data_IF_104000639796
#
_entry.id   IF_104000639796
#
_cell.length_a   1.000
_cell.length_b   1.000
_cell.length_c   1.000
_cell.angle_alpha   90.00
_cell.angle_beta   90.00
_cell.angle_gamma   90.00
#
_symmetry.space_group_name_H-M   'P 1'
#
loop_
_entity.id
_entity.type
_entity.pdbx_description
1 polymer ?
#
# COMPACT_ATOMS: atom_id res chain seq x y z
N UNK A 1 25.76 -6.34 9.59
CA UNK A 1 25.71 -4.62 9.63
C UNK A 1 25.83 -3.99 8.63
N UNK A 2 25.94 -4.14 7.55
CA UNK A 2 25.89 -3.00 6.44
C UNK A 2 25.29 -1.70 6.73
N UNK A 3 25.62 -0.63 7.25
CA UNK A 3 25.46 0.54 6.77
C UNK A 3 25.78 1.07 5.66
N UNK A 4 24.95 1.00 4.52
CA UNK A 4 25.39 1.85 3.14
C UNK A 4 25.40 3.71 3.96
N UNK A 5 26.47 3.81 3.41
CA UNK A 5 26.41 5.03 3.49
C UNK A 5 25.70 6.18 2.26
N UNK A 6 24.26 6.37 2.36
CA UNK A 6 23.90 7.13 1.46
C UNK A 6 23.00 8.19 2.25
N UNK A 7 23.51 9.11 2.21
CA UNK A 7 23.86 10.80 2.70
C UNK A 7 22.13 11.40 2.43
N UNK A 8 21.05 10.26 2.17
CA UNK A 8 19.96 10.88 1.51
C UNK A 8 19.30 10.56 3.51
N UNK A 9 18.89 11.84 3.72
CA UNK A 9 18.42 11.79 5.09
C UNK A 9 16.78 10.71 4.68
N UNK A 10 16.65 9.89 4.91
CA UNK A 10 15.52 8.77 4.91
C UNK A 10 14.33 9.76 5.44
N UNK A 11 13.39 10.35 5.48
CA UNK A 11 12.14 11.17 6.12
C UNK A 11 12.14 10.72 7.08
N UNK A 12 12.18 9.50 7.74
CA UNK A 12 11.62 8.53 8.97
C UNK A 12 12.83 8.98 9.57
N UNK A 13 13.79 9.05 9.24
CA UNK A 13 14.88 9.06 10.18
C UNK A 13 14.78 9.98 11.53
N UNK A 14 14.10 11.11 11.43
CA UNK A 14 13.62 12.31 12.28
C UNK A 14 12.61 12.16 12.97
N UNK A 15 11.74 10.30 12.54
CA UNK A 15 10.61 10.20 13.79
C UNK A 15 11.45 9.35 15.05
N UNK A 16 11.24 9.83 16.27
CA UNK A 16 11.66 9.36 17.56
C UNK A 16 10.98 8.05 18.09
N UNK A 17 11.38 7.32 16.84
CA UNK A 17 10.81 5.73 17.32
C UNK A 17 11.52 5.17 18.06
N UNK A 18 12.63 5.26 18.66
CA UNK A 18 13.48 4.36 19.56
C UNK A 18 13.20 5.33 20.79
N UNK A 19 12.35 6.28 21.13
CA UNK A 19 12.07 7.08 22.67
C UNK A 19 11.03 6.82 22.75
N UNK A 20 9.87 6.88 21.99
CA UNK A 20 8.55 7.45 22.40
C UNK A 20 7.38 5.79 22.11
N UNK A 21 6.79 5.68 23.90
CA UNK A 21 5.86 4.25 23.53
C UNK A 21 4.64 4.59 23.04
N UNK A 22 4.29 5.80 22.19
CA UNK A 22 3.37 6.00 21.46
C UNK A 22 3.48 5.81 20.33
N UNK A 23 4.55 5.29 19.94
CA UNK A 23 4.50 4.63 18.15
C UNK A 23 4.60 3.38 18.01
N UNK A 24 3.74 2.54 16.94
CA UNK A 24 4.28 1.91 16.69
C UNK A 24 4.77 1.51 15.40
N UNK A 25 5.50 0.88 14.84
CA UNK A 25 6.40 0.65 13.97
C UNK A 25 5.84 -1.14 13.35
N UNK A 26 5.88 -0.76 12.39
CA UNK A 26 5.72 -2.54 11.47
C UNK A 26 6.34 -2.08 10.27
N UNK A 27 7.35 -2.89 10.13
CA UNK A 27 8.32 -3.27 9.05
C UNK A 27 8.56 -4.21 8.39
N UNK A 28 8.64 -4.91 7.18
CA UNK A 28 8.33 -6.19 6.44
C UNK A 28 9.41 -5.45 5.34
N UNK A 29 10.87 -6.11 5.06
CA UNK A 29 11.34 -6.17 3.47
C UNK A 29 11.15 -7.59 2.72
N UNK A 30 10.17 -8.05 3.17
CA UNK A 30 9.44 -9.60 2.66
C UNK A 30 11.15 -10.69 2.38
N UNK A 31 12.34 -10.57 2.92
CA UNK A 31 13.39 -11.30 3.35
C UNK A 31 12.67 -12.74 3.46
N UNK A 32 11.47 -12.49 4.73
CA UNK A 32 10.66 -14.07 5.24
C UNK A 32 9.85 -13.80 5.14
N UNK A 33 8.75 -14.52 3.86
CA UNK A 33 7.18 -14.35 4.52
C UNK A 33 6.54 -15.54 4.86
N UNK A 34 5.98 -15.52 6.38
CA UNK A 34 5.71 -16.51 6.81
C UNK A 34 3.61 -16.23 6.46
N UNK A 35 3.40 -16.77 5.40
CA UNK A 35 2.11 -16.58 5.02
C UNK A 35 1.54 -17.97 6.11
N UNK A 36 1.17 -17.71 6.87
CA UNK A 36 0.29 -18.30 7.64
C UNK A 36 -0.93 -17.91 7.86
N UNK A 37 -1.96 -19.39 7.57
CA UNK A 37 -3.43 -18.87 8.26
C UNK A 37 -4.29 -19.64 9.43
N UNK A 38 -3.04 -19.67 10.26
CA UNK A 38 -3.26 -20.04 11.72
C UNK A 38 -2.28 -19.31 12.35
N UNK A 39 -1.32 -18.78 12.07
CA UNK A 39 -0.58 -18.44 13.60
C UNK A 39 -0.55 -16.95 13.28
N UNK A 40 -1.45 -16.10 13.43
CA UNK A 40 -1.59 -14.74 13.51
C UNK A 40 -0.58 -13.92 12.90
N UNK A 41 0.65 -14.50 12.12
CA UNK A 41 2.02 -13.44 12.41
C UNK A 41 2.61 -12.46 11.42
N UNK A 42 2.38 -12.76 10.05
CA UNK A 42 2.72 -11.23 9.52
C UNK A 42 1.31 -10.65 8.24
N UNK A 43 0.88 -11.73 7.32
CA UNK A 43 0.59 -11.35 6.24
C UNK A 43 -1.10 -12.32 5.92
N UNK A 44 -1.88 -11.60 5.83
CA UNK A 44 -3.16 -12.83 5.38
C UNK A 44 -3.28 -12.20 3.89
N UNK A 45 -3.12 -13.17 3.15
CA UNK A 45 -3.45 -13.41 1.42
C UNK A 45 -4.44 -13.66 1.47
N UNK A 46 -4.91 -13.25 0.66
CA UNK A 46 -6.19 -13.26 -0.69
C UNK A 46 -6.35 -13.29 -2.09
N UNK A 47 -6.57 -14.64 -2.66
CA UNK A 47 -6.37 -14.93 -3.26
C UNK A 47 -7.42 -15.03 -4.45
N UNK A 48 -7.47 -15.00 -5.75
CA UNK A 48 -8.41 -15.63 -6.46
C UNK A 48 -8.17 -16.65 -7.35
N UNK A 49 -8.77 -17.98 -7.65
CA UNK A 49 -8.46 -19.16 -8.68
C UNK A 49 -7.46 -19.39 -9.77
N UNK A 50 -5.80 -19.70 -9.42
CA UNK A 50 -5.04 -19.30 -9.98
C UNK A 50 -3.87 -18.04 -9.97
N UNK A 51 -4.50 -16.67 -8.95
CA UNK A 51 -3.81 -15.87 -8.64
C UNK A 51 -2.41 -17.03 -7.55
N UNK A 52 -2.02 -16.23 -7.53
CA UNK A 52 -0.65 -16.45 -6.31
C UNK A 52 -0.13 -15.18 -5.50
N UNK A 53 0.61 -15.66 -4.59
CA UNK A 53 1.49 -14.74 -3.87
C UNK A 53 2.77 -15.44 -3.15
N UNK A 54 3.62 -14.78 -3.74
CA UNK A 54 4.95 -15.69 -3.70
C UNK A 54 6.37 -14.55 -3.20
N UNK A 55 7.52 -15.12 -2.82
CA UNK A 55 8.33 -13.95 -2.38
C UNK A 55 9.43 -14.53 -3.74
N UNK A 56 10.05 -13.72 -4.39
CA UNK A 56 10.69 -13.64 -5.20
C UNK A 56 12.05 -14.26 -5.28
N UNK A 57 12.33 -15.27 -6.30
CA UNK A 57 13.66 -15.69 -5.25
C UNK A 57 15.00 -15.07 -6.20
N UNK A 58 15.81 -14.80 -5.28
CA UNK A 58 17.21 -14.18 -5.72
C UNK A 58 17.18 -12.69 -5.86
N UNK A 59 16.26 -12.08 -5.05
CA UNK A 59 15.99 -10.99 -4.80
C UNK A 59 16.90 -10.27 -3.51
N UNK A 60 17.34 -8.91 -4.00
CA UNK A 60 18.33 -8.73 -2.91
C UNK A 60 17.15 -7.58 -1.79
N UNK A 61 17.21 -7.85 -0.74
CA UNK A 61 15.95 -7.24 0.01
C UNK A 61 14.93 -7.16 0.05
N UNK A 62 14.44 -8.62 -0.39
CA UNK A 62 12.86 -9.34 -0.42
C UNK A 62 12.14 -8.84 -1.56
N UNK A 63 11.55 -9.42 -1.86
CA UNK A 63 10.42 -8.90 -3.06
C UNK A 63 9.43 -9.80 -2.90
N UNK A 64 8.05 -9.63 -2.61
CA UNK A 64 6.88 -10.11 -3.00
C UNK A 64 5.90 -10.15 -4.49
N UNK A 65 6.18 -11.00 -4.81
CA UNK A 65 5.13 -11.08 -6.22
C UNK A 65 3.39 -11.65 -5.71
N UNK A 66 2.89 -10.64 -6.35
CA UNK A 66 1.24 -10.84 -6.34
C UNK A 66 1.24 -11.17 -7.61
N UNK A 67 0.43 -11.89 -8.55
CA UNK A 67 0.23 -12.53 -9.69
C UNK A 67 -1.50 -12.85 -10.06
N UNK A 68 -1.74 -11.89 -10.67
CA UNK A 68 -3.47 -12.21 -10.96
C UNK A 68 -3.05 -13.32 -12.04
N UNK A 69 -4.52 -14.24 -11.56
CA UNK A 69 -4.59 -15.53 -12.94
C UNK A 69 -5.17 -15.40 -14.42
N UNK A 70 -4.75 -14.17 -14.74
CA UNK A 70 -4.52 -13.40 -16.31
C UNK A 70 -6.27 -14.79 -16.88
N UNK A 71 -6.97 -15.35 -16.10
CA UNK A 71 -8.34 -15.68 -17.17
C UNK A 71 -9.79 -15.09 -16.47
N UNK A 72 -9.58 -14.25 -15.60
CA UNK A 72 -11.33 -13.84 -16.33
C UNK A 72 -11.00 -12.12 -15.34
N UNK A 73 -11.60 -11.18 -15.89
CA UNK A 73 -11.61 -10.02 -15.09
C UNK A 73 -12.20 -9.96 -13.59
N UNK A 74 -10.77 -8.85 -12.85
CA UNK A 74 -11.04 -9.01 -11.18
C UNK A 74 -10.07 -10.29 -10.91
N UNK A 75 -9.55 -11.29 -11.48
CA UNK A 75 -8.74 -12.06 -10.94
C UNK A 75 -7.28 -11.31 -10.57
N UNK A 76 -6.90 -11.49 -8.96
CA UNK A 76 -6.22 -10.93 -8.33
C UNK A 76 -5.82 -11.65 -7.15
N UNK A 77 -4.73 -11.19 -6.86
CA UNK A 77 -3.82 -11.65 -5.41
C UNK A 77 -4.05 -10.56 -4.11
N UNK A 78 -3.66 -10.31 -2.65
CA UNK A 78 -3.70 -8.90 -2.07
C UNK A 78 -3.14 -9.54 -0.72
N UNK A 79 -2.41 -9.02 -0.20
CA UNK A 79 -1.74 -9.07 1.15
C UNK A 79 -2.04 -8.49 2.31
N UNK A 80 -2.45 -8.14 3.30
CA UNK A 80 -3.52 -7.72 3.99
C UNK A 80 -2.87 -7.74 5.13
N UNK A 81 -2.53 -6.39 6.33
CA UNK A 81 -2.57 -6.67 7.66
C UNK A 81 -4.06 -6.48 8.49
N UNK A 82 -4.91 -7.08 8.92
CA UNK A 82 -6.01 -7.22 9.60
C UNK A 82 -6.23 -6.27 10.68
N UNK A 83 -6.84 -5.13 10.61
CA UNK A 83 -7.26 -4.34 11.65
C UNK A 83 -5.99 -4.13 12.77
N UNK A 84 -4.69 -3.52 12.53
CA UNK A 84 -3.94 -3.40 13.31
C UNK A 84 -3.67 -1.56 13.08
N UNK A 85 -4.20 -0.84 12.22
CA UNK A 85 -3.80 0.32 11.91
C UNK A 85 -4.73 0.87 11.49
N UNK A 86 -5.57 1.81 12.60
CA UNK A 86 -6.57 2.94 12.46
C UNK A 86 -5.93 4.65 12.35
N UNK A 87 -7.18 5.32 11.48
CA UNK A 87 -6.91 6.64 11.36
C UNK A 87 -7.81 6.88 12.67
N UNK A 88 -6.77 7.74 13.62
CA UNK A 88 -7.16 8.07 14.82
C UNK A 88 -7.30 9.45 15.54
N UNK A 89 -8.37 10.25 15.56
CA UNK A 89 -8.24 11.80 16.42
C UNK A 89 -6.63 11.81 16.95
N UNK A 90 -6.22 13.75 16.81
CA UNK A 90 -4.69 13.11 17.63
C UNK A 90 -3.53 12.39 17.59
N UNK A 91 -3.44 11.22 16.26
CA UNK A 91 -2.80 10.48 16.08
C UNK A 91 -2.29 10.49 14.39
N UNK A 92 -1.26 10.63 14.23
CA UNK A 92 -0.64 10.32 12.96
C UNK A 92 -0.45 8.89 12.27
N UNK A 93 -0.97 8.21 11.61
CA UNK A 93 -0.47 7.62 10.47
C UNK A 93 0.18 7.52 9.22
N UNK A 94 1.36 6.11 9.14
CA UNK A 94 2.16 6.72 8.04
C UNK A 94 1.89 5.10 7.35
N UNK A 95 2.34 5.36 6.20
CA UNK A 95 2.55 4.31 5.03
C UNK A 95 3.42 4.79 4.04
N UNK A 96 4.42 3.46 4.23
CA UNK A 96 4.82 3.71 2.72
C UNK A 96 5.56 2.32 2.29
N UNK A 97 5.48 2.27 0.89
CA UNK A 97 5.69 0.64 0.37
C UNK A 97 6.41 1.23 -1.34
N UNK A 98 7.37 0.21 -1.47
CA UNK A 98 7.81 0.51 -3.03
C UNK A 98 7.29 -0.41 -4.06
N UNK A 99 6.81 0.15 -5.43
CA UNK A 99 5.75 -1.35 -5.45
C UNK A 99 6.64 -0.88 -7.05
N UNK A 100 6.33 -2.07 -7.73
CA UNK A 100 6.26 -2.04 -9.05
C UNK A 100 5.13 -3.15 -10.18
N UNK A 101 5.02 -2.57 -11.17
CA UNK A 101 4.08 -3.54 -12.51
C UNK A 101 5.27 -4.20 -13.72
N UNK A 102 4.52 -5.22 -13.85
CA UNK A 102 5.24 -5.90 -14.92
C UNK A 102 4.39 -4.98 -16.40
N UNK A 103 2.61 -5.05 -16.12
CA UNK A 103 2.20 -4.47 -16.84
C UNK A 103 1.58 -3.41 -16.41
N UNK A 104 1.67 -2.23 -17.17
CA UNK A 104 0.65 -1.00 -16.58
C UNK A 104 -0.60 -0.70 -17.04
N UNK A 105 -0.86 -1.75 -18.60
CA UNK A 105 -2.00 -1.66 -19.20
C UNK A 105 -3.08 -2.42 -18.70
N UNK A 106 -2.59 -3.89 -18.58
CA UNK A 106 -4.17 -4.47 -17.83
C UNK A 106 -3.89 -4.54 -16.71
N UNK A 107 -3.37 -3.95 -15.71
CA UNK A 107 -3.40 -4.80 -14.24
C UNK A 107 -3.75 -3.56 -13.74
N UNK A 108 -5.38 -3.73 -12.27
CA UNK A 108 -5.87 -2.81 -11.35
C UNK A 108 -4.55 -3.03 -10.45
N UNK A 109 -3.78 -1.77 -9.53
CA UNK A 109 -3.30 -1.95 -8.57
C UNK A 109 -4.27 -1.05 -6.93
N UNK A 110 -3.80 -1.34 -6.00
CA UNK A 110 -4.23 -0.76 -4.76
C UNK A 110 -2.90 -0.96 -4.04
N UNK A 111 -2.97 0.66 -2.49
CA UNK A 111 -2.09 0.33 -2.08
C UNK A 111 -2.36 1.59 -1.09
N UNK A 112 -2.23 0.86 0.64
CA UNK A 112 -2.62 1.62 1.30
C UNK A 112 -3.49 1.30 2.55
N UNK A 113 -4.70 1.67 3.33
CA UNK A 113 -5.17 1.73 4.18
C UNK A 113 -7.00 1.35 3.60
N UNK A 114 -7.40 0.07 4.14
CA UNK A 114 -8.79 0.04 3.57
C UNK A 114 -9.46 -0.76 4.50
N UNK A 115 -10.79 -1.29 4.63
CA UNK A 115 -11.60 -2.13 4.86
C UNK A 115 -11.06 -3.87 5.07
N UNK A 116 -11.43 -4.26 6.01
CA UNK A 116 -10.88 -5.96 5.99
C UNK A 116 -11.61 -6.68 5.07
N UNK A 117 -11.23 -7.75 4.37
CA UNK A 117 -11.87 -8.65 3.49
C UNK A 117 -10.99 -9.72 3.27
N UNK A 118 -11.96 -11.18 3.56
CA UNK A 118 -11.22 -12.16 3.50
C UNK A 118 -11.43 -12.97 1.74
N UNK A 119 -12.49 -12.43 1.22
CA UNK A 119 -12.55 -12.95 -0.26
C UNK A 119 -12.17 -12.23 -1.08
N UNK A 120 -12.27 -12.79 -2.45
CA UNK A 120 -12.05 -11.29 -3.59
C UNK A 120 -11.10 -10.19 -3.34
N UNK A 121 -9.64 -10.04 -3.89
CA UNK A 121 -9.01 -9.45 -3.46
C UNK A 121 -9.07 -7.77 -4.40
N UNK A 122 -10.53 -7.34 -5.53
CA UNK A 122 -10.85 -6.62 -6.14
C UNK A 122 -11.69 -5.29 -5.28
N UNK A 123 -12.63 -6.15 -4.03
CA UNK A 123 -12.68 -5.58 -3.06
C UNK A 123 -11.93 -4.16 -2.29
N UNK A 124 -11.07 -4.16 -2.45
CA UNK A 124 -10.23 -2.90 -2.15
C UNK A 124 -10.18 -1.81 -3.07
N UNK A 125 -10.36 -2.55 -4.50
CA UNK A 125 -10.89 -1.27 -5.17
C UNK A 125 -12.25 -0.06 -5.04
N UNK A 126 -13.12 -0.74 -4.45
CA UNK A 126 -14.61 -0.28 -4.16
C UNK A 126 -14.93 -0.18 -2.91
N UNK A 127 -14.02 -0.52 -2.16
CA UNK A 127 -13.98 -0.24 -0.42
C UNK A 127 -14.62 0.99 -0.01
N UNK A 128 -16.47 1.18 0.77
CA UNK A 128 -16.82 2.43 0.63
C UNK A 128 -15.50 3.49 2.06
N UNK A 129 -14.73 2.51 2.74
CA UNK A 129 -13.58 3.15 3.71
C UNK A 129 -12.52 2.88 3.16
N UNK A 130 -11.83 4.20 2.91
CA UNK A 130 -10.37 3.67 2.72
C UNK A 130 -9.52 4.97 2.31
N UNK A 131 -8.12 4.52 2.26
CA UNK A 131 -6.77 5.87 1.94
C UNK A 131 -6.43 5.42 1.30
N UNK A 132 -6.27 5.75 -0.21
CA UNK A 132 -5.24 4.25 -1.27
C UNK A 132 -4.57 5.54 -2.10
N UNK A 133 -3.72 4.54 -2.58
CA UNK A 133 -3.17 4.67 -4.19
C UNK A 133 -3.85 3.52 -5.14
N UNK A 134 -4.97 3.82 -5.94
CA UNK A 134 -4.78 3.20 -6.79
C UNK A 134 -4.81 3.24 -7.96
N UNK A 135 -4.65 3.00 -8.99
CA UNK A 135 -3.91 2.76 -10.71
C UNK A 135 -5.05 2.21 -11.26
N UNK A 136 -5.90 2.48 -12.11
CA UNK A 136 -6.74 1.54 -12.81
C UNK A 136 -6.56 1.01 -14.46
N UNK A 137 -7.24 -0.15 -14.79
CA UNK A 137 -6.64 -0.71 -15.88
C UNK A 137 -6.97 0.23 -17.24
N UNK A 138 -6.32 -0.14 -18.12
CA UNK A 138 -6.24 0.40 -18.88
C UNK A 138 -5.69 2.53 -18.62
N UNK A 139 -5.35 2.71 -17.84
CA UNK A 139 -5.03 3.68 -17.43
C UNK A 139 -3.42 3.66 -16.50
N UNK A 140 -2.52 4.26 -16.88
CA UNK A 140 -0.94 4.79 -15.68
C UNK A 140 -1.26 5.59 -14.96
N UNK A 141 -2.07 5.97 -14.47
CA UNK A 141 -1.97 7.44 -14.07
C UNK A 141 -2.54 6.48 -12.31
N UNK A 142 -1.41 7.25 -11.92
CA UNK A 142 -1.55 6.92 -10.09
C UNK A 142 -2.32 7.86 -9.81
N UNK A 143 -3.97 7.38 -8.90
CA UNK A 143 -5.17 8.46 -8.08
C UNK A 143 -4.51 8.12 -6.96
N UNK A 144 -4.81 9.59 -6.39
CA UNK A 144 -4.81 9.16 -4.96
C UNK A 144 -6.73 9.24 -4.04
N UNK A 145 -7.05 8.69 -3.55
CA UNK A 145 -7.99 8.33 -3.14
C UNK A 145 -8.46 8.28 -1.71
N UNK A 146 -9.14 9.19 -1.17
CA UNK A 146 -9.85 9.28 0.40
C UNK A 146 -11.52 8.53 0.07
N UNK A 147 -11.87 7.86 0.28
CA UNK A 147 -13.61 7.64 0.47
C UNK A 147 -13.62 7.30 2.07
N UNK A 148 -14.69 7.88 2.24
CA UNK A 148 -15.77 7.55 3.96
C UNK A 148 -17.31 7.30 3.63
N UNK A 149 -17.88 6.00 4.27
CA UNK A 149 -19.36 5.32 4.08
C UNK A 149 -19.69 5.75 2.58
N UNK A 150 -18.81 5.70 1.51
CA UNK A 150 -19.16 5.19 0.45
C UNK A 150 -18.66 7.19 -1.17
N UNK A 151 -18.23 7.70 -0.19
CA UNK A 151 -18.11 8.97 -0.68
C UNK A 151 -16.87 9.08 -0.86
N UNK A 152 -16.56 9.46 -2.38
CA UNK A 152 -15.40 9.50 -2.61
C UNK A 152 -14.32 11.11 -2.64
N UNK A 153 -13.06 11.32 -2.38
CA UNK A 153 -12.21 11.99 -3.10
C UNK A 153 -11.25 11.68 -3.89
N UNK A 154 -11.10 11.79 -5.13
CA UNK A 154 -9.81 11.63 -6.29
C UNK A 154 -9.10 12.37 -6.30
N UNK A 155 -7.90 12.12 -6.66
CA UNK A 155 -7.26 13.14 -7.34
C UNK A 155 -6.24 12.51 -7.85
N UNK A 156 -5.71 12.72 -9.25
CA UNK A 156 -4.56 12.27 -10.48
C UNK A 156 -3.37 13.24 -9.58
N UNK A 157 -2.17 12.43 -9.57
CA UNK A 157 -1.09 12.14 -8.70
C UNK A 157 -0.11 13.04 -9.83
N UNK A 158 -0.95 13.06 -11.26
CA UNK A 158 0.66 13.43 -12.36
C UNK A 158 1.30 12.89 -12.55
N UNK A 159 1.40 11.63 -11.87
CA UNK A 159 2.93 10.42 -12.33
C UNK A 159 1.81 9.34 -13.03
N UNK A 160 2.40 9.14 -13.64
CA UNK A 160 2.12 7.88 -14.27
C UNK A 160 2.92 6.20 -14.07
N UNK A 161 2.52 5.19 -13.73
CA UNK A 161 3.49 4.04 -13.90
C UNK A 161 3.93 3.62 -14.95
N UNK A 162 5.11 2.77 -15.18
CA UNK A 162 5.95 2.77 -16.08
C UNK A 162 6.37 0.94 -15.68
N UNK A 163 5.84 -0.36 -16.59
CA UNK A 163 6.52 -1.09 -16.81
C UNK A 163 7.85 -1.57 -16.18
N UNK A 164 8.03 -2.12 -15.20
CA UNK A 164 9.13 -2.66 -14.41
C UNK A 164 9.79 -1.56 -13.81
N UNK A 165 9.18 -0.47 -13.58
CA UNK A 165 9.96 0.53 -13.25
C UNK A 165 9.28 0.94 -11.55
N UNK A 166 10.59 1.13 -10.54
CA UNK A 166 10.15 1.03 -9.13
C UNK A 166 9.26 2.24 -9.08
N UNK A 167 8.30 2.55 -8.31
CA UNK A 167 7.53 3.45 -7.45
C UNK A 167 7.41 3.72 -6.02
N UNK A 168 8.03 4.43 -5.33
CA UNK A 168 7.36 4.78 -3.94
C UNK A 168 6.25 5.29 -3.35
N UNK A 169 5.90 4.64 -3.07
CA UNK A 169 4.05 5.44 -2.83
C UNK A 169 4.24 5.79 -1.32
N UNK A 170 3.78 6.71 -0.59
CA UNK A 170 3.77 6.99 0.99
C UNK A 170 2.36 8.27 0.96
N UNK A 171 1.70 7.40 2.03
CA UNK A 171 0.67 8.60 2.45
C UNK A 171 0.79 8.45 4.15
N UNK A 172 0.21 9.99 4.71
CA UNK A 172 0.59 10.66 5.56
C UNK A 172 -0.60 10.68 6.03
N UNK A 173 -1.73 10.46 7.55
CA UNK A 173 -2.54 10.66 8.09
C UNK A 173 -2.72 11.79 9.45
N UNK A 174 -2.77 12.87 9.14
CA UNK A 174 -2.83 13.82 10.52
C UNK A 174 -4.41 13.70 10.94
N UNK A 175 -4.20 12.60 11.71
CA UNK A 175 -5.21 12.74 12.55
C UNK A 175 -6.30 12.11 11.82
N UNK A 176 -7.91 12.58 12.01
CA UNK A 176 -8.80 12.58 11.34
C UNK A 176 -9.26 13.67 9.79
N UNK A 177 -8.15 14.69 10.06
CA UNK A 177 -8.39 15.78 9.52
C UNK A 177 -7.88 15.99 8.04
N UNK A 178 -6.56 15.41 7.64
CA UNK A 178 -6.03 15.67 6.96
C UNK A 178 -5.45 14.04 6.22
N UNK A 179 -5.39 14.07 4.96
CA UNK A 179 -4.10 13.23 4.12
C UNK A 179 -3.30 13.64 3.24
N UNK A 180 -2.05 13.53 3.49
CA UNK A 180 -0.73 13.89 2.08
C UNK A 180 -0.66 12.46 1.71
N UNK A 181 -0.51 12.81 0.09
CA UNK A 181 -0.30 11.66 -0.55
C UNK A 181 1.51 12.04 -1.15
N UNK A 182 2.58 10.82 -1.26
CA UNK A 182 3.34 11.02 -1.91
C UNK A 182 3.94 10.28 -2.72
N UNK A 183 4.23 10.69 -3.83
CA UNK A 183 4.96 9.94 -4.74
C UNK A 183 6.12 9.74 -5.17
N UNK A 184 7.33 9.16 -4.67
CA UNK A 184 8.96 9.33 -4.92
C UNK A 184 9.35 10.04 -4.14
N UNK A 185 8.42 10.23 -2.46
CA UNK A 185 8.51 11.17 -1.95
C UNK A 185 8.32 12.75 -2.17
N UNK A 186 7.59 12.89 -3.23
CA UNK A 186 7.25 14.23 -4.02
C UNK A 186 5.73 14.58 -3.30
N UNK A 187 5.42 15.39 -2.60
CA UNK A 187 3.73 15.41 -2.00
C UNK A 187 3.21 15.96 -3.50
N UNK A 188 1.86 15.27 -4.03
CA UNK A 188 0.99 14.94 -4.93
C UNK A 188 0.18 15.49 -4.55
N UNK A 189 -0.93 15.05 -3.41
CA UNK A 189 -2.55 15.67 -3.18
C UNK A 189 -2.20 15.45 -1.39
N UNK A 190 -3.18 16.36 -1.60
CA UNK A 190 -3.92 16.89 -0.42
C UNK A 190 -5.39 16.86 0.09
N UNK A 191 -5.30 15.50 0.52
CA UNK A 191 -6.73 15.22 1.03
C UNK A 191 -7.68 16.01 2.39
N UNK A 192 -8.97 16.67 2.63
CA UNK A 192 -9.27 17.00 3.90
C UNK A 192 -10.53 17.01 4.01
N UNK A 193 -11.46 16.08 2.76
CA UNK A 193 -12.54 15.57 2.83
C UNK A 193 -12.18 13.97 2.98
N UNK A 194 -13.58 13.38 3.10
CA UNK A 194 -14.20 11.93 3.02
C UNK A 194 -12.81 11.00 3.37
N UNK A 195 -12.40 11.13 4.64
CA UNK A 195 -11.37 10.35 5.46
C UNK A 195 -12.03 10.00 6.71
N UNK A 196 -11.99 8.66 6.09
CA UNK A 196 -12.62 7.18 7.42
C UNK A 196 -12.26 7.29 8.47
#
# INVERSE_FOLDING_TARGET
LFAGKNNEKKWFENLPIDKNPDYVVYFDDFDRIGFDSNTGHRWTVVEDSGASVAIAADQLNGLVNLTSANTTDNDGASIQKNEIFQVRAGKDLWFETKVRTSDVTDTDLCFGFTVNFTTNPENMLTAADRIVFQKDDGDASILCKTEKDGTETSTDSGIDMTNDTDVTLSIRCQSTSKVDFFVNRKLVATHTTNIP
#
